data_IF_771176550348
#
_entry.id   IF_771176550348
#
_cell.length_a   1.000
_cell.length_b   1.000
_cell.length_c   1.000
_cell.angle_alpha   90.00
_cell.angle_beta   90.00
_cell.angle_gamma   90.00
#
_symmetry.space_group_name_H-M   'P 1'
#
loop_
_entity.id
_entity.type
_entity.pdbx_description
1 polymer ?
#
# COMPACT_ATOMS: atom_id res chain seq x y z
N UNK A 1 -21.82 -24.57 -25.76
CA UNK A 1 -21.45 -23.34 -26.38
C UNK A 1 -22.12 -22.66 -26.94
N UNK A 2 -23.27 -22.75 -27.63
CA UNK A 2 -24.35 -21.63 -28.06
C UNK A 2 -24.98 -21.06 -26.90
N UNK A 3 -25.61 -22.04 -25.86
CA UNK A 3 -26.17 -21.27 -24.34
C UNK A 3 -25.23 -20.24 -24.22
N UNK A 4 -24.24 -20.62 -23.35
CA UNK A 4 -22.92 -20.18 -23.28
C UNK A 4 -22.76 -18.49 -23.59
N UNK A 5 -22.83 -18.68 -25.07
CA UNK A 5 -22.26 -17.44 -25.65
C UNK A 5 -23.43 -16.52 -26.37
N UNK A 6 -24.74 -17.31 -26.03
CA UNK A 6 -26.36 -16.34 -25.69
C UNK A 6 -26.14 -15.34 -24.92
N UNK A 7 -25.56 -16.14 -23.44
CA UNK A 7 -26.06 -15.87 -22.08
C UNK A 7 -25.21 -14.39 -22.15
N UNK A 8 -23.82 -14.64 -22.46
CA UNK A 8 -22.62 -13.81 -22.71
C UNK A 8 -23.40 -12.29 -23.43
N UNK A 9 -23.58 -12.76 -24.19
CA UNK A 9 -24.09 -11.36 -25.11
C UNK A 9 -25.84 -10.96 -24.89
N UNK A 10 -26.09 -11.46 -23.79
CA UNK A 10 -27.31 -11.08 -23.30
C UNK A 10 -27.04 -9.63 -22.20
N UNK A 11 -25.89 -10.88 -20.94
CA UNK A 11 -25.31 -9.57 -20.83
C UNK A 11 -24.66 -8.46 -20.71
N UNK A 12 -24.25 -8.73 -22.08
CA UNK A 12 -23.43 -7.75 -22.56
C UNK A 12 -24.25 -6.45 -23.24
N UNK A 13 -25.31 -6.78 -23.78
CA UNK A 13 -26.67 -5.70 -24.14
C UNK A 13 -27.32 -5.08 -23.58
N UNK A 14 -27.82 -5.80 -21.86
CA UNK A 14 -28.44 -5.39 -20.31
C UNK A 14 -27.65 -4.49 -19.75
N UNK A 15 -26.52 -4.70 -19.87
CA UNK A 15 -25.07 -3.79 -19.22
C UNK A 15 -24.36 -2.90 -19.81
N UNK A 16 -24.46 -2.69 -20.98
CA UNK A 16 -23.99 -1.88 -22.23
C UNK A 16 -22.37 -2.57 -22.44
N UNK A 17 -22.16 -3.57 -21.82
CA UNK A 17 -20.81 -3.61 -22.15
C UNK A 17 -19.81 -3.52 -23.30
N UNK A 18 -18.71 -3.31 -24.05
CA UNK A 18 -17.44 -3.02 -24.95
C UNK A 18 -17.01 -4.27 -25.22
N UNK A 19 -16.53 -4.48 -26.57
CA UNK A 19 -15.81 -5.99 -26.53
C UNK A 19 -14.35 -5.37 -26.72
N UNK A 20 -13.59 -6.31 -25.86
CA UNK A 20 -12.36 -5.55 -25.39
C UNK A 20 -11.05 -6.00 -26.58
N UNK A 21 -10.40 -5.62 -26.44
CA UNK A 21 -9.19 -5.99 -27.33
C UNK A 21 -8.19 -6.74 -26.26
N UNK A 22 -7.90 -8.07 -26.86
CA UNK A 22 -7.07 -9.08 -26.21
C UNK A 22 -5.84 -9.70 -27.44
N UNK A 23 -4.84 -9.36 -26.96
CA UNK A 23 -3.40 -9.63 -27.38
C UNK A 23 -2.40 -9.65 -26.31
N UNK A 24 -0.84 -10.33 -26.96
CA UNK A 24 0.58 -11.07 -26.77
C UNK A 24 0.81 -9.72 -25.53
N UNK A 25 0.66 -8.23 -25.59
CA UNK A 25 1.12 -7.57 -24.70
C UNK A 25 0.90 -8.00 -23.00
N UNK A 26 2.05 -7.08 -22.70
CA UNK A 26 1.79 -6.69 -21.30
C UNK A 26 0.81 -5.64 -20.84
N UNK A 27 0.09 -5.04 -21.63
CA UNK A 27 -0.92 -3.68 -21.24
C UNK A 27 -2.08 -4.29 -20.31
N UNK A 28 -2.46 -3.60 -19.83
CA UNK A 28 -4.05 -3.65 -19.57
C UNK A 28 -4.50 -2.28 -19.28
N UNK A 29 -5.04 -1.58 -20.37
CA UNK A 29 -5.85 -0.09 -20.59
C UNK A 29 -7.55 -0.14 -20.53
N UNK A 30 -8.08 0.41 -19.57
CA UNK A 30 -8.95 0.36 -19.30
C UNK A 30 -9.99 1.24 -19.03
N UNK A 31 -10.88 2.11 -19.75
CA UNK A 31 -11.58 3.56 -19.34
C UNK A 31 -13.22 3.14 -18.99
N UNK A 32 -13.22 3.97 -18.08
CA UNK A 32 -14.70 3.87 -17.84
C UNK A 32 -15.03 2.86 -16.90
N UNK A 33 -13.82 1.82 -16.75
CA UNK A 33 -14.53 0.14 -15.88
C UNK A 33 -15.53 0.39 -14.94
N UNK A 34 -16.52 -0.39 -14.72
CA UNK A 34 -16.80 -0.81 -13.42
C UNK A 34 -17.01 -2.11 -12.91
N UNK A 35 -16.97 -2.04 -12.05
CA UNK A 35 -17.21 -3.51 -11.18
C UNK A 35 -18.49 -4.67 -11.44
N UNK A 36 -18.54 -5.20 -12.21
CA UNK A 36 -20.30 -6.00 -12.95
C UNK A 36 -20.86 -6.21 -12.18
N UNK A 37 -20.28 -6.45 -11.12
CA UNK A 37 -21.40 -6.86 -9.40
C UNK A 37 -21.97 -5.90 -8.78
N UNK A 38 -21.40 -5.15 -8.28
CA UNK A 38 -21.28 -3.77 -7.56
C UNK A 38 -21.95 -2.50 -8.19
N UNK A 39 -21.87 -2.50 -9.74
CA UNK A 39 -22.92 -1.79 -10.19
C UNK A 39 -24.04 -2.34 -10.45
N UNK A 40 -24.45 -3.23 -10.28
CA UNK A 40 -26.00 -3.62 -9.86
C UNK A 40 -26.12 -3.98 -9.24
N UNK A 41 -25.81 -3.92 -7.50
CA UNK A 41 -26.47 -4.32 -6.37
C UNK A 41 -26.65 -2.53 -5.74
N UNK A 42 -26.64 -1.82 -6.45
CA UNK A 42 -27.02 -0.19 -5.86
C UNK A 42 -27.96 0.55 -6.73
N UNK A 43 -28.95 0.27 -7.02
CA UNK A 43 -29.97 0.96 -8.01
C UNK A 43 -30.11 2.45 -7.42
N UNK A 44 -29.96 2.91 -6.72
CA UNK A 44 -30.42 4.26 -6.07
C UNK A 44 -29.00 5.14 -6.44
N UNK A 45 -27.83 4.46 -6.74
CA UNK A 45 -26.11 5.09 -6.57
C UNK A 45 -25.82 4.74 -7.91
N UNK A 46 -25.44 5.91 -8.63
CA UNK A 46 -24.27 5.63 -10.00
C UNK A 46 -23.25 5.06 -9.54
N UNK A 47 -22.75 4.26 -9.98
CA UNK A 47 -21.64 3.48 -9.96
C UNK A 47 -20.56 4.55 -10.61
N UNK A 48 -19.49 4.91 -10.30
CA UNK A 48 -18.36 6.06 -10.22
C UNK A 48 -17.53 5.21 -11.18
N UNK A 49 -17.42 5.12 -12.99
CA UNK A 49 -16.25 4.36 -13.46
C UNK A 49 -14.86 4.88 -12.99
N UNK A 50 -14.11 3.83 -13.28
CA UNK A 50 -12.49 4.50 -12.87
C UNK A 50 -11.69 3.91 -13.89
N UNK A 51 -10.50 4.63 -14.30
CA UNK A 51 -9.61 4.44 -15.28
C UNK A 51 -8.55 3.47 -15.07
N UNK A 52 -7.91 2.42 -15.66
CA UNK A 52 -6.91 1.61 -15.19
C UNK A 52 -5.84 1.63 -16.43
N UNK A 53 -4.68 1.79 -16.08
CA UNK A 53 -3.26 1.22 -17.06
C UNK A 53 -2.39 0.92 -16.25
N UNK A 54 -1.94 -0.49 -16.45
CA UNK A 54 -1.00 -1.16 -16.07
C UNK A 54 -0.24 -1.77 -17.32
N UNK A 55 1.06 -1.35 -17.75
CA UNK A 55 2.07 -2.09 -18.52
C UNK A 55 3.48 -2.49 -18.15
N UNK A 56 4.10 -2.85 -18.79
CA UNK A 56 5.58 -3.77 -18.44
C UNK A 56 6.70 -2.63 -18.36
N UNK A 57 6.32 -1.86 -18.20
CA UNK A 57 7.28 -0.18 -18.58
C UNK A 57 7.23 0.81 -17.33
N UNK A 58 6.60 2.02 -17.98
CA UNK A 58 6.30 2.69 -17.10
C UNK A 58 5.19 3.24 -15.87
N UNK A 59 4.24 2.32 -15.98
CA UNK A 59 3.11 2.07 -15.17
C UNK A 59 2.84 0.58 -14.48
N UNK A 60 4.01 -0.07 -14.33
CA UNK A 60 3.98 -1.52 -13.75
C UNK A 60 3.51 -1.50 -12.33
N UNK A 61 3.55 -1.16 -11.77
CA UNK A 61 3.26 -0.60 -10.19
C UNK A 61 2.15 -0.16 -10.20
N UNK A 62 1.05 0.04 -9.16
CA UNK A 62 0.21 1.45 -9.38
C UNK A 62 0.32 1.04 -7.52
N UNK A 63 0.65 2.72 -6.49
CA UNK A 63 0.47 2.49 -5.42
C UNK A 63 -0.99 3.03 -5.57
N UNK A 64 -1.71 2.81 -4.67
CA UNK A 64 -3.20 3.22 -4.24
C UNK A 64 -3.47 3.79 -3.04
N UNK A 65 -3.50 4.47 -2.88
CA UNK A 65 -3.53 5.57 -1.32
C UNK A 65 -4.51 6.03 -0.88
N UNK A 66 -5.40 6.14 -0.13
CA UNK A 66 -6.84 6.47 0.42
C UNK A 66 -7.45 6.05 1.92
N UNK A 67 -8.44 6.25 1.82
CA UNK A 67 -9.34 6.02 3.68
C UNK A 67 -9.98 4.53 2.66
N UNK A 68 -10.03 3.50 3.84
CA UNK A 68 -10.40 2.25 3.46
C UNK A 68 -12.01 2.16 2.74
N UNK A 69 -13.07 2.98 3.21
CA UNK A 69 -13.88 3.19 2.82
C UNK A 69 -14.33 4.23 0.90
N UNK A 70 -13.12 4.07 0.72
CA UNK A 70 -13.18 4.96 -0.48
C UNK A 70 -12.82 4.57 -2.15
N UNK A 71 -13.41 3.06 -1.51
CA UNK A 71 -13.67 2.11 -2.96
C UNK A 71 -12.12 2.05 -3.80
N UNK A 72 -11.03 1.79 -2.97
CA UNK A 72 -9.84 1.30 -3.06
C UNK A 72 -9.74 -0.06 -3.61
N UNK A 73 -10.55 -1.44 -2.77
CA UNK A 73 -10.43 -2.57 -3.12
C UNK A 73 -11.84 -3.11 -3.88
N UNK A 74 -12.78 -2.36 -4.18
CA UNK A 74 -13.54 -2.05 -5.55
C UNK A 74 -12.93 -2.29 -6.76
N UNK A 75 -11.71 -0.96 -7.06
CA UNK A 75 -11.46 -1.18 -8.27
C UNK A 75 -10.23 -2.02 -8.43
N UNK A 76 -9.72 -2.06 -7.90
CA UNK A 76 -8.37 -3.70 -8.03
C UNK A 76 -9.49 -4.61 -8.21
N UNK A 77 -10.51 -5.07 -7.35
CA UNK A 77 -10.98 -6.59 -7.52
C UNK A 77 -11.55 -6.04 -9.15
N UNK A 78 -12.45 -4.97 -9.43
CA UNK A 78 -12.81 -4.45 -10.32
C UNK A 78 -12.08 -5.02 -12.03
N UNK A 79 -10.86 -4.89 -11.76
CA UNK A 79 -9.89 -4.72 -12.33
C UNK A 79 -9.17 -5.78 -12.82
N UNK A 80 -9.21 -6.81 -12.08
CA UNK A 80 -9.25 -8.05 -12.28
C UNK A 80 -10.30 -9.20 -12.78
N UNK A 81 -11.33 -8.75 -12.26
CA UNK A 81 -12.92 -9.05 -13.21
C UNK A 81 -13.16 -8.97 -14.16
N UNK A 82 -12.08 -7.84 -14.76
CA UNK A 82 -12.93 -7.09 -16.11
C UNK A 82 -11.64 -8.00 -17.02
N UNK A 83 -10.23 -8.12 -16.49
CA UNK A 83 -8.69 -9.23 -16.81
C UNK A 83 -9.45 -10.61 -17.15
N UNK A 84 -10.63 -11.32 -16.10
CA UNK A 84 -10.57 -12.23 -16.61
C UNK A 84 -11.72 -12.79 -17.12
N UNK A 85 -12.59 -11.83 -17.45
CA UNK A 85 -14.06 -11.37 -18.06
C UNK A 85 -13.35 -11.12 -19.57
N UNK A 86 -12.43 -10.71 -19.98
CA UNK A 86 -12.27 -10.68 -21.31
C UNK A 86 -11.13 -12.01 -21.97
N UNK A 87 -10.49 -12.75 -20.95
CA UNK A 87 -9.60 -14.21 -20.86
C UNK A 87 -10.58 -15.22 -21.58
N UNK A 88 -12.30 -15.13 -20.77
CA UNK A 88 -12.87 -16.18 -20.91
C UNK A 88 -13.90 -15.57 -22.15
N UNK A 89 -13.88 -14.39 -22.69
CA UNK A 89 -14.11 -14.17 -24.21
C UNK A 89 -15.34 -13.61 -23.96
N UNK A 90 -15.30 -13.02 -23.43
CA UNK A 90 -17.34 -12.29 -22.92
C UNK A 90 -16.73 -10.61 -22.77
N UNK A 91 -17.86 -9.76 -23.15
CA UNK A 91 -17.37 -8.45 -23.20
C UNK A 91 -17.80 -8.01 -21.55
N UNK A 92 -17.09 -6.65 -21.55
CA UNK A 92 -16.04 -6.40 -20.07
C UNK A 92 -16.81 -5.02 -20.24
N UNK A 93 -17.20 -4.80 -18.54
CA UNK A 93 -17.75 -3.43 -17.70
C UNK A 93 -17.29 -2.17 -18.15
N UNK A 94 -16.86 -1.53 -19.57
CA UNK A 94 -16.07 -0.11 -19.32
C UNK A 94 -16.65 0.44 -20.86
N UNK A 95 -15.94 1.10 -20.69
CA UNK A 95 -16.40 2.12 -22.55
C UNK A 95 -15.37 1.44 -23.74
N UNK A 96 -14.16 0.99 -23.11
CA UNK A 96 -13.45 0.68 -23.75
C UNK A 96 -11.85 0.07 -22.91
N UNK A 97 -11.46 -1.31 -23.27
CA UNK A 97 -10.73 -1.81 -22.90
C UNK A 97 -9.36 -2.89 -24.22
N UNK A 98 -8.55 -2.79 -23.46
CA UNK A 98 -7.24 -3.35 -23.94
C UNK A 98 -6.32 -4.42 -23.09
N UNK A 99 -6.48 -6.10 -23.08
CA UNK A 99 -6.55 -6.62 -22.29
C UNK A 99 -4.69 -7.52 -23.02
N UNK A 100 -3.53 -7.18 -22.51
CA UNK A 100 -2.75 -8.25 -22.46
C UNK A 100 -2.60 -9.50 -21.65
N UNK A 101 -2.33 -10.71 -22.38
CA UNK A 101 -2.48 -12.11 -21.72
C UNK A 101 -2.27 -12.07 -19.99
N UNK A 102 -2.68 -12.12 -19.30
CA UNK A 102 -2.50 -12.64 -18.11
C UNK A 102 -2.06 -14.01 -17.67
N UNK A 103 -1.20 -14.26 -17.32
CA UNK A 103 -1.00 -16.14 -17.14
C UNK A 103 -2.08 -16.51 -15.24
N UNK A 104 -2.18 -15.59 -14.43
CA UNK A 104 -2.23 -15.67 -13.33
C UNK A 104 -2.61 -14.45 -12.68
N UNK A 105 -3.97 -14.51 -11.95
CA UNK A 105 -4.21 -13.17 -10.90
C UNK A 105 -4.39 -13.88 -10.01
N UNK A 106 -3.63 -12.99 -9.24
CA UNK A 106 -3.06 -12.92 -7.47
C UNK A 106 -3.35 -12.15 -6.59
N UNK A 107 -4.47 -12.37 -5.71
CA UNK A 107 -4.93 -11.60 -4.84
C UNK A 107 -4.50 -11.81 -3.16
N UNK A 108 -3.99 -10.66 -2.62
CA UNK A 108 -4.01 -11.20 -1.39
C UNK A 108 -4.95 -9.40 -0.84
N UNK A 109 -6.11 -9.90 -0.83
CA UNK A 109 -6.98 -8.63 -0.05
C UNK A 109 -7.84 -9.40 1.08
N UNK A 110 -7.43 -8.55 2.46
CA UNK A 110 -8.29 -8.71 2.93
C UNK A 110 -9.65 -9.46 3.15
N UNK A 111 -9.57 -11.18 3.96
CA UNK A 111 -11.26 -11.32 3.99
C UNK A 111 -10.73 -11.02 5.48
N UNK A 112 -12.08 -11.31 6.16
CA UNK A 112 -12.59 -11.24 7.69
C UNK A 112 -12.17 -12.57 8.68
N UNK A 113 -11.32 -11.85 9.88
CA UNK A 113 -10.76 -12.34 10.64
C UNK A 113 -11.22 -13.90 10.62
N UNK A 114 -10.14 -15.04 10.44
CA UNK A 114 -10.19 -16.78 10.45
C UNK A 114 -9.39 -16.85 11.69
N UNK A 115 -10.28 -17.05 12.68
CA UNK A 115 -10.01 -16.91 14.31
C UNK A 115 -9.49 -18.67 14.47
N UNK A 116 -9.69 -19.24 13.49
CA UNK A 116 -9.61 -21.07 14.03
C UNK A 116 -8.31 -21.63 13.59
N UNK A 117 -7.47 -20.89 13.02
CA UNK A 117 -6.13 -21.74 13.05
C UNK A 117 -4.51 -21.86 14.07
N UNK A 118 -4.77 -20.94 15.23
CA UNK A 118 -3.75 -21.11 16.03
C UNK A 118 -2.82 -20.53 15.49
N UNK A 119 -2.72 -19.82 14.35
CA UNK A 119 -1.82 -19.44 13.62
C UNK A 119 -1.81 -17.26 13.75
N UNK A 120 -0.63 -16.85 13.89
CA UNK A 120 -0.86 -15.37 14.14
C UNK A 120 -1.09 -15.11 12.75
N UNK A 121 -2.59 -14.28 12.71
CA UNK A 121 -3.01 -13.26 11.47
C UNK A 121 -2.34 -12.99 10.34
N UNK A 122 -0.16 -12.24 11.08
CA UNK A 122 -0.27 -11.69 10.58
C UNK A 122 0.95 -12.76 9.76
N UNK A 123 1.06 -14.18 9.97
CA UNK A 123 2.00 -15.52 9.61
C UNK A 123 1.29 -15.81 8.82
N UNK A 124 -0.31 -15.89 8.75
CA UNK A 124 -1.16 -16.22 7.26
C UNK A 124 -1.09 -15.50 6.64
N UNK A 125 -1.35 -13.69 6.69
CA UNK A 125 -0.57 -12.58 5.63
C UNK A 125 1.02 -13.15 4.93
N UNK A 126 1.42 -13.19 5.64
CA UNK A 126 3.12 -13.79 4.97
C UNK A 126 3.39 -14.92 4.41
N UNK A 127 2.63 -15.91 5.06
CA UNK A 127 2.18 -16.98 4.09
C UNK A 127 1.82 -17.31 2.63
N UNK A 128 0.73 -16.57 2.72
CA UNK A 128 0.32 -15.97 1.67
C UNK A 128 0.99 -14.63 0.31
N UNK A 129 1.87 -13.91 1.05
CA UNK A 129 2.21 -13.13 0.22
C UNK A 129 3.30 -13.69 -0.06
N UNK A 130 4.01 -14.98 0.86
CA UNK A 130 5.22 -15.60 0.16
C UNK A 130 4.58 -16.57 -1.08
N UNK A 131 3.67 -17.17 -0.86
CA UNK A 131 3.16 -18.30 -1.78
C UNK A 131 2.84 -17.34 -3.14
N UNK A 132 2.57 -16.52 -3.23
CA UNK A 132 2.12 -15.30 -4.26
C UNK A 132 3.15 -14.64 -5.36
N UNK A 133 4.24 -14.17 -4.48
CA UNK A 133 6.34 -13.74 -4.72
C UNK A 133 6.39 -15.02 -5.28
N UNK A 134 5.96 -16.32 -5.07
CA UNK A 134 6.91 -17.94 -5.23
C UNK A 134 6.17 -18.34 -6.63
N UNK A 135 4.92 -18.48 -7.04
CA UNK A 135 4.26 -18.64 -8.29
C UNK A 135 3.85 -17.72 -9.12
N UNK A 136 3.91 -15.92 -9.22
CA UNK A 136 3.94 -15.19 -10.08
C UNK A 136 4.92 -14.80 -11.02
N UNK A 137 4.45 -14.72 -12.17
CA UNK A 137 5.73 -14.46 -13.39
C UNK A 137 5.23 -13.19 -13.60
N UNK A 138 6.36 -12.80 -14.22
CA UNK A 138 6.09 -11.30 -15.06
C UNK A 138 5.03 -11.17 -15.56
N UNK A 139 4.30 -12.04 -16.70
CA UNK A 139 3.04 -12.07 -17.06
C UNK A 139 2.12 -11.86 -15.87
N UNK A 140 1.81 -12.15 -14.50
CA UNK A 140 0.83 -12.37 -13.80
C UNK A 140 0.57 -10.81 -13.24
N UNK A 141 -0.83 -11.04 -12.62
CA UNK A 141 -1.73 -9.70 -12.24
C UNK A 141 -1.22 -9.83 -10.74
N UNK A 142 -1.45 -9.19 -10.38
CA UNK A 142 -1.25 -9.01 -8.48
C UNK A 142 -2.11 -8.10 -8.20
N UNK A 143 -2.76 -8.55 -7.26
CA UNK A 143 -3.46 -7.60 -6.55
C UNK A 143 -3.13 -7.87 -4.99
N UNK A 144 -2.69 -6.44 -4.15
CA UNK A 144 -1.96 -6.57 -2.49
C UNK A 144 -2.68 -5.67 -1.77
N UNK A 145 -3.69 -5.79 -0.59
CA UNK A 145 -4.14 -4.71 0.08
C UNK A 145 -4.03 -4.74 1.47
N UNK A 146 -2.95 -4.23 1.78
CA UNK A 146 -2.81 -3.41 3.09
C UNK A 146 -1.56 -4.52 4.04
N UNK A 147 -0.69 -5.07 2.93
CA UNK A 147 0.54 -5.48 3.54
C UNK A 147 0.98 -4.81 4.58
N UNK A 148 1.05 -5.83 5.69
CA UNK A 148 2.21 -5.15 6.59
C UNK A 148 1.61 -5.03 8.04
N UNK A 149 -0.05 -4.54 8.01
CA UNK A 149 -0.62 -4.39 8.76
C UNK A 149 -0.77 -4.82 10.51
N UNK A 150 -0.54 -5.88 10.02
CA UNK A 150 -0.60 -6.96 11.36
C UNK A 150 0.60 -7.36 12.44
N UNK A 151 1.40 -6.35 12.13
CA UNK A 151 2.87 -6.27 12.95
C UNK A 151 3.19 -4.90 13.26
N UNK A 152 4.24 -4.35 13.94
CA UNK A 152 5.07 -3.13 14.51
C UNK A 152 4.77 -2.15 12.94
N UNK A 153 4.66 -0.98 12.92
CA UNK A 153 4.43 0.09 11.90
C UNK A 153 5.62 -0.01 11.03
N UNK A 154 6.68 0.05 11.50
CA UNK A 154 8.16 -0.06 10.81
C UNK A 154 8.53 -1.31 10.59
N UNK A 155 7.88 -2.67 11.20
CA UNK A 155 8.50 -3.76 10.24
C UNK A 155 7.75 -3.78 9.18
N UNK A 156 6.59 -3.42 9.22
CA UNK A 156 4.93 -3.72 8.50
C UNK A 156 5.48 -2.73 7.04
N UNK A 157 6.12 -1.61 7.25
CA UNK A 157 5.93 -0.76 6.00
C UNK A 157 7.60 -0.88 5.54
N UNK A 158 8.71 -1.27 6.18
CA UNK A 158 9.71 -2.00 5.68
C UNK A 158 9.22 -3.39 4.73
N UNK A 159 8.56 -4.50 5.61
CA UNK A 159 8.45 -5.28 4.50
C UNK A 159 7.30 -5.08 2.99
N UNK A 160 6.57 -4.26 3.65
CA UNK A 160 5.70 -3.79 2.57
C UNK A 160 6.60 -3.07 1.56
N UNK A 161 7.29 -2.07 1.68
CA UNK A 161 8.34 -1.59 0.61
C UNK A 161 9.03 -2.46 0.13
N UNK A 162 9.72 -3.70 0.45
CA UNK A 162 10.28 -4.76 0.30
C UNK A 162 9.50 -5.83 -0.82
N UNK A 163 8.22 -5.70 -0.77
CA UNK A 163 7.63 -6.14 -1.58
C UNK A 163 7.18 -5.67 -2.86
N UNK A 164 7.03 -4.46 -2.82
CA UNK A 164 6.77 -3.89 -3.41
C UNK A 164 8.12 -3.28 -4.44
N UNK A 165 8.65 -3.18 -4.17
CA UNK A 165 10.37 -2.92 -5.10
C UNK A 165 10.99 -4.58 -5.50
N UNK A 166 10.47 -5.55 -4.63
CA UNK A 166 10.51 -6.98 -5.64
C UNK A 166 9.52 -6.85 -6.54
N UNK A 167 8.46 -6.52 -6.76
CA UNK A 167 7.37 -6.44 -7.99
C UNK A 167 7.56 -5.67 -8.82
N UNK A 168 8.42 -4.49 -8.66
CA UNK A 168 8.45 -3.47 -9.42
C UNK A 168 10.17 -4.04 -9.78
N UNK A 169 10.97 -4.70 -9.89
CA UNK A 169 12.17 -5.02 -10.27
C UNK A 169 12.08 -6.18 -11.33
N UNK A 170 12.52 -5.66 -12.60
CA UNK A 170 12.09 -6.49 -13.87
C UNK A 170 13.27 -7.11 -14.14
N UNK A 171 14.47 -7.31 -13.17
CA UNK A 171 15.34 -7.99 -12.66
C UNK A 171 15.35 -9.67 -11.83
N UNK A 172 14.08 -9.03 -11.37
CA UNK A 172 13.34 -10.08 -10.31
C UNK A 172 12.05 -10.29 -10.90
N UNK A 173 11.08 -9.90 -10.18
CA UNK A 173 9.45 -10.49 -10.48
C UNK A 173 9.25 -9.47 -11.75
N UNK A 174 8.71 -8.30 -12.03
CA UNK A 174 8.40 -7.58 -12.94
C UNK A 174 7.35 -7.72 -13.54
N UNK A 175 6.22 -7.78 -12.55
CA UNK A 175 4.87 -8.10 -12.73
C UNK A 175 4.00 -7.17 -12.38
N UNK A 176 2.90 -7.09 -13.37
CA UNK A 176 1.95 -6.06 -12.92
C UNK A 176 1.15 -6.04 -11.99
N UNK A 177 1.07 -4.51 -10.69
CA UNK A 177 0.64 -4.78 -9.52
C UNK A 177 0.16 -3.46 -8.81
N UNK A 178 -1.11 -3.74 -8.35
CA UNK A 178 -1.86 -2.66 -7.67
C UNK A 178 -2.01 -2.68 -6.22
N UNK A 179 -0.86 -2.00 -5.48
CA UNK A 179 -0.80 -1.97 -4.64
C UNK A 179 -1.34 -1.11 -3.75
N UNK A 180 -2.62 -1.41 -2.42
CA UNK A 180 -3.16 -0.50 -1.74
C UNK A 180 -2.37 -0.60 -0.77
N UNK A 181 -2.19 0.64 -0.13
CA UNK A 181 -1.46 0.58 1.32
C UNK A 181 -2.11 1.64 2.28
N UNK A 182 -1.70 1.98 3.64
CA UNK A 182 -2.17 2.76 4.00
C UNK A 182 -0.67 3.38 4.73
N UNK A 183 0.51 3.41 4.26
CA UNK A 183 1.93 3.56 4.74
C UNK A 183 1.82 5.15 3.52
N UNK A 184 1.38 5.90 3.55
CA UNK A 184 1.90 7.27 2.77
C UNK A 184 3.31 7.69 2.34
N UNK A 185 4.44 7.17 3.13
CA UNK A 185 5.74 7.01 3.12
C UNK A 185 6.00 5.95 2.15
N UNK A 186 5.38 5.15 1.46
CA UNK A 186 5.51 4.35 0.13
C UNK A 186 5.54 5.28 -1.07
N UNK A 187 4.69 6.45 -0.95
CA UNK A 187 4.41 6.96 -2.29
C UNK A 187 5.16 8.07 -2.79
N UNK A 188 6.46 8.06 -1.88
CA UNK A 188 7.77 8.61 -1.99
C UNK A 188 8.47 7.48 -3.43
N UNK A 189 8.12 6.20 -3.46
CA UNK A 189 9.18 5.11 -4.60
C UNK A 189 8.71 5.69 -5.65
N UNK A 190 7.31 5.76 -6.26
CA UNK A 190 7.11 6.54 -7.43
C UNK A 190 8.68 7.43 -7.97
N UNK A 191 8.47 8.18 -7.40
CA UNK A 191 9.76 9.16 -7.86
C UNK A 191 11.02 8.45 -8.13
N UNK A 192 11.77 7.53 -7.49
CA UNK A 192 12.48 7.06 -6.97
C UNK A 192 12.69 6.00 -7.61
N UNK A 193 11.88 4.97 -8.38
CA UNK A 193 12.17 3.52 -9.10
C UNK A 193 11.22 4.11 -10.34
N UNK A 194 11.75 3.52 -11.87
CA UNK A 194 10.83 3.36 -13.05
C UNK A 194 9.81 2.29 -12.92
N UNK A 195 8.56 2.49 -13.22
CA UNK A 195 7.30 1.79 -13.40
C UNK A 195 6.35 1.59 -12.33
N UNK A 196 6.77 3.05 -11.29
CA UNK A 196 6.04 2.59 -10.19
C UNK A 196 4.96 4.06 -10.73
N UNK A 197 3.68 4.20 -10.14
CA UNK A 197 2.89 5.36 -9.89
C UNK A 197 1.89 5.18 -8.76
N UNK A 198 1.85 6.73 -8.67
CA UNK A 198 0.69 6.88 -7.62
C UNK A 198 -0.34 7.01 -7.78
N UNK A 199 -1.15 6.67 -7.88
CA UNK A 199 -2.68 6.81 -7.28
C UNK A 199 -3.67 7.34 -6.30
N UNK A 200 -4.10 7.75 -6.33
CA UNK A 200 -5.03 8.36 -4.86
C UNK A 200 -7.22 8.39 -4.83
N UNK A 201 -7.72 7.93 -4.25
CA UNK A 201 -9.08 8.22 -4.45
C UNK A 201 -9.39 9.85 -3.79
N UNK A 202 -9.95 10.24 -5.45
CA UNK A 202 -10.45 11.75 -5.16
C UNK A 202 -11.34 12.16 -4.03
N UNK A 203 -10.87 13.20 -2.58
CA UNK A 203 -11.52 13.62 -1.96
C UNK A 203 -12.31 14.89 -2.28
N UNK A 204 -13.26 15.51 -1.87
CA UNK A 204 -13.79 16.96 -2.23
C UNK A 204 -14.51 16.99 -0.78
N UNK A 205 -13.57 18.56 -0.61
CA UNK A 205 -14.12 18.83 1.08
C UNK A 205 -15.42 19.81 0.61
N UNK A 206 -16.59 19.92 1.35
CA UNK A 206 -17.81 20.72 1.02
C UNK A 206 -17.50 21.78 2.88
N UNK A 207 -17.04 22.61 3.11
CA UNK A 207 -17.05 22.92 4.22
C UNK A 207 -16.21 22.25 5.38
N UNK A 208 -17.13 21.78 6.56
CA UNK A 208 -16.52 20.62 7.50
C UNK A 208 -16.45 19.57 7.04
N UNK A 209 -17.39 18.84 6.25
CA UNK A 209 -17.71 17.63 5.36
C UNK A 209 -17.16 16.85 4.58
N UNK A 210 -16.31 15.56 4.22
CA UNK A 210 -15.66 15.42 3.25
C UNK A 210 -16.49 14.34 2.49
N UNK A 211 -16.52 14.40 1.96
CA UNK A 211 -16.98 13.36 0.34
C UNK A 211 -16.02 12.44 -0.08
N UNK A 212 -16.10 11.38 -0.45
CA UNK A 212 -15.12 10.26 -0.66
C UNK A 212 -16.37 10.39 -2.32
N UNK A 213 -15.47 10.93 -3.32
CA UNK A 213 -16.15 10.58 -4.88
C UNK A 213 -15.67 9.22 -5.07
N UNK A 214 -15.08 8.18 -4.73
CA UNK A 214 -15.06 6.94 -5.02
C UNK A 214 -14.16 6.64 -6.90
N UNK A 215 -13.56 8.27 -6.78
CA UNK A 215 -13.15 8.16 -8.65
C UNK A 215 -11.57 8.23 -8.16
N UNK A 216 -10.65 7.13 -8.52
CA UNK A 216 -9.38 6.99 -8.41
C UNK A 216 -8.34 8.29 -9.38
N UNK A 217 -7.75 8.74 -9.04
CA UNK A 217 -6.63 9.91 -9.94
C UNK A 217 -5.51 9.77 -9.37
N UNK A 218 -4.53 10.45 -10.45
CA UNK A 218 -2.95 10.24 -9.95
C UNK A 218 -2.76 11.19 -9.21
N UNK A 219 -1.43 10.83 -8.46
CA UNK A 219 -0.63 11.17 -7.71
C UNK A 219 -1.13 10.55 -6.05
N UNK A 220 -0.12 10.76 -5.12
CA UNK A 220 -0.53 10.29 -3.82
C UNK A 220 -1.61 11.08 -3.10
N UNK A 221 -2.06 10.51 -1.71
CA UNK A 221 -2.60 11.17 -0.97
C UNK A 221 -2.15 12.01 -0.11
N UNK A 222 -2.31 13.40 -0.05
CA UNK A 222 -1.53 14.16 0.69
C UNK A 222 -2.07 14.20 2.20
N UNK A 223 -2.72 13.63 2.62
CA UNK A 223 -3.27 13.43 4.17
C UNK A 223 -4.26 12.25 4.78
N UNK A 224 -4.13 11.56 5.47
CA UNK A 224 -4.77 10.86 6.25
C UNK A 224 -6.23 11.32 6.68
N UNK A 225 -7.23 10.94 6.47
CA UNK A 225 -8.77 11.41 7.01
C UNK A 225 -9.45 10.42 7.87
N UNK A 226 -8.69 10.00 9.26
CA UNK A 226 -8.88 9.02 9.45
C UNK A 226 -10.10 9.88 10.34
N UNK A 227 -9.99 11.42 11.13
CA UNK A 227 -10.73 11.73 11.96
C UNK A 227 -11.83 12.33 10.96
N UNK A 228 -12.06 12.65 9.89
CA UNK A 228 -13.03 12.85 9.10
C UNK A 228 -14.05 11.70 8.58
N UNK A 229 -13.30 10.33 8.43
CA UNK A 229 -14.20 9.24 8.52
C UNK A 229 -14.65 8.63 10.08
N UNK A 230 -14.22 9.01 11.13
CA UNK A 230 -15.08 8.54 12.46
C UNK A 230 -16.12 9.79 12.60
N UNK A 231 -15.83 10.96 11.86
CA UNK A 231 -16.93 12.30 12.32
C UNK A 231 -17.81 11.49 11.34
N UNK A 232 -18.22 11.30 9.82
CA UNK A 232 -18.85 10.76 8.55
C UNK A 232 -19.75 9.41 9.70
N UNK A 233 -19.12 8.67 10.85
CA UNK A 233 -19.57 7.46 11.37
C UNK A 233 -20.02 8.03 12.71
N UNK A 234 -20.54 9.15 12.61
CA UNK A 234 -21.59 9.67 13.77
C UNK A 234 -20.62 9.97 15.11
N UNK A 235 -19.04 9.72 15.48
CA UNK A 235 -18.53 9.78 16.47
C UNK A 235 -18.63 11.41 17.11
N UNK A 236 -19.06 11.07 18.20
CA UNK A 236 -19.36 12.72 18.81
C UNK A 236 -18.22 13.60 18.73
N UNK A 237 -18.54 14.91 18.79
CA UNK A 237 -18.33 15.88 18.08
C UNK A 237 -17.23 16.27 19.34
N UNK A 238 -16.98 16.10 20.84
CA UNK A 238 -16.18 16.10 21.92
C UNK A 238 -15.24 15.41 21.68
N UNK A 239 -15.16 14.33 21.26
CA UNK A 239 -14.07 13.12 20.69
C UNK A 239 -13.82 13.53 19.48
N UNK A 240 -14.06 13.83 18.32
CA UNK A 240 -13.80 14.70 17.37
C UNK A 240 -12.42 15.61 17.55
N UNK A 241 -13.07 16.86 18.49
CA UNK A 241 -12.39 17.75 18.57
C UNK A 241 -10.95 17.65 19.34
N UNK A 242 -10.82 16.51 20.57
CA UNK A 242 -10.13 15.87 21.29
C UNK A 242 -9.18 15.36 20.40
N UNK A 243 -9.76 14.25 19.42
CA UNK A 243 -8.45 13.60 18.37
C UNK A 243 -7.98 14.35 17.74
N UNK A 244 -8.48 15.79 17.08
CA UNK A 244 -7.53 17.10 16.59
C UNK A 244 -6.18 17.04 16.76
N UNK A 245 -7.14 17.62 18.11
CA UNK A 245 -6.16 18.10 19.27
C UNK A 245 -4.31 17.54 19.23
N UNK A 246 -4.93 15.94 19.42
CA UNK A 246 -4.21 15.09 19.93
C UNK A 246 -3.08 14.60 18.42
N UNK A 247 -3.88 14.61 17.45
CA UNK A 247 -3.24 14.84 16.40
C UNK A 247 -2.10 15.72 15.66
N UNK A 248 -2.26 16.89 16.00
CA UNK A 248 -1.26 18.12 16.11
C UNK A 248 -0.23 17.90 17.06
N UNK A 249 -0.82 17.66 18.37
CA UNK A 249 0.23 17.43 18.95
C UNK A 249 1.41 16.33 18.64
N UNK A 250 1.15 15.70 18.21
CA UNK A 250 1.86 14.23 17.60
C UNK A 250 2.53 14.61 16.20
N UNK A 251 1.92 14.93 15.32
CA UNK A 251 2.18 15.40 14.37
C UNK A 251 3.80 16.64 14.64
N UNK A 252 3.51 17.39 15.49
CA UNK A 252 4.33 18.92 16.36
C UNK A 252 5.69 18.15 16.69
N UNK A 253 5.28 16.68 17.42
CA UNK A 253 6.43 16.05 17.75
C UNK A 253 7.49 15.42 16.89
N UNK A 254 6.62 14.87 16.22
CA UNK A 254 7.16 14.17 14.68
C UNK A 254 8.32 15.38 13.94
N UNK A 255 7.93 16.58 13.31
CA UNK A 255 8.64 17.46 13.36
C UNK A 255 10.43 18.17 14.16
N UNK A 256 9.26 18.18 15.27
CA UNK A 256 10.70 18.03 16.36
C UNK A 256 11.77 17.14 16.63
N UNK A 257 11.33 15.63 16.23
CA UNK A 257 12.18 15.07 15.96
C UNK A 257 12.85 15.02 14.40
N UNK A 258 12.63 15.11 13.76
CA UNK A 258 13.21 15.22 12.30
C UNK A 258 14.22 16.47 12.06
N UNK A 259 13.37 17.43 12.92
CA UNK A 259 14.90 18.82 13.12
C UNK A 259 15.89 18.36 14.25
N UNK A 260 16.07 17.51 14.62
CA UNK A 260 17.27 16.66 14.72
C UNK A 260 18.11 15.82 14.02
N UNK A 261 18.06 15.96 12.88
CA UNK A 261 19.00 15.47 12.20
C UNK A 261 20.50 16.00 13.10
N UNK A 262 21.67 15.72 12.92
CA UNK A 262 23.21 15.90 13.18
C UNK A 262 22.98 16.52 12.00
N UNK A 263 23.22 18.19 12.66
CA UNK A 263 24.34 18.93 11.40
C UNK A 263 25.60 18.98 11.19
N UNK A 264 26.03 17.49 10.05
CA UNK A 264 27.17 17.34 9.52
C UNK A 264 27.51 19.13 8.89
N UNK A 265 27.29 19.88 9.60
CA UNK A 265 28.13 21.51 9.37
C UNK A 265 29.47 21.11 9.44
N UNK A 266 30.46 21.07 8.19
CA UNK A 266 31.94 21.38 8.19
C UNK A 266 32.60 20.76 9.27
N UNK A 267 34.09 19.53 7.94
CA UNK A 267 35.03 19.29 8.37
C UNK A 267 35.46 20.59 9.77
N UNK A 268 36.12 19.80 10.53
CA UNK A 268 37.20 20.05 11.33
C UNK A 268 37.85 18.73 11.95
N UNK A 269 38.89 18.49 11.40
CA UNK A 269 40.07 16.95 11.68
C UNK A 269 39.30 15.73 13.03
N UNK A 270 39.65 14.70 12.02
CA UNK A 270 39.45 13.72 13.21
C UNK A 270 40.37 14.00 14.38
N UNK A 271 40.04 14.94 15.68
CA UNK A 271 40.34 14.59 17.04
C UNK A 271 39.87 12.72 17.21
N UNK A 272 41.20 12.39 18.07
CA UNK A 272 41.76 11.10 18.48
C UNK A 272 40.33 11.07 19.20
N UNK A 273 39.88 12.26 20.35
CA UNK A 273 39.28 12.43 21.31
C UNK A 273 37.52 11.73 20.83
N UNK A 274 37.33 11.88 19.18
CA UNK A 274 36.28 12.14 19.10
C UNK A 274 35.88 10.51 19.01
N UNK A 275 36.81 9.43 18.57
CA UNK A 275 36.71 8.43 18.47
C UNK A 275 36.54 6.89 19.88
N UNK A 276 37.03 7.61 20.38
CA UNK A 276 36.99 7.28 21.87
C UNK A 276 35.48 7.52 22.56
N UNK A 277 35.43 8.45 22.67
CA UNK A 277 33.81 8.85 23.00
C UNK A 277 32.48 8.06 22.20
N UNK A 278 32.67 7.60 20.74
CA UNK A 278 31.72 6.76 20.13
C UNK A 278 32.28 5.10 20.70
N UNK A 279 33.46 5.09 20.97
CA UNK A 279 33.74 3.58 21.55
C UNK A 279 32.81 3.46 22.72
N UNK A 280 33.03 4.44 23.28
CA UNK A 280 32.37 4.40 25.39
C UNK A 280 30.67 4.51 24.93
N UNK A 281 30.04 5.08 24.46
CA UNK A 281 28.96 5.47 24.15
C UNK A 281 27.81 3.77 23.37
N UNK A 282 29.29 3.42 22.46
CA UNK A 282 28.93 1.77 21.92
C UNK A 282 28.60 0.72 22.99
N UNK A 283 29.60 0.68 24.03
CA UNK A 283 30.17 -0.30 25.29
C UNK A 283 29.15 0.37 26.32
N UNK A 284 28.32 1.61 26.31
CA UNK A 284 26.99 1.40 27.28
C UNK A 284 26.04 1.25 26.77
N UNK A 285 25.46 1.48 25.54
CA UNK A 285 24.36 0.82 25.07
C UNK A 285 24.45 -1.04 24.63
N UNK A 286 25.43 -1.85 24.87
CA UNK A 286 25.40 -3.33 24.89
C UNK A 286 25.37 -3.36 26.38
N UNK A 287 25.51 -2.75 27.45
CA UNK A 287 25.26 -2.83 28.92
C UNK A 287 23.79 -3.19 29.39
N UNK A 288 23.76 -4.14 30.36
CA UNK A 288 22.78 -4.53 31.01
C UNK A 288 22.73 -4.67 32.24
N UNK A 289 22.75 -3.30 32.85
CA UNK A 289 22.72 -2.68 33.81
C UNK A 289 21.71 -3.56 35.04
N UNK A 290 20.63 -4.95 34.60
CA UNK A 290 20.32 -5.85 35.89
C UNK A 290 20.76 -7.17 35.39
N UNK A 291 21.74 -6.86 35.68
CA UNK A 291 22.51 -8.34 35.24
C UNK A 291 24.14 -8.22 36.00
N UNK A 292 23.98 -7.04 36.19
CA UNK A 292 25.72 -6.90 36.67
C UNK A 292 25.51 -6.84 38.36
N UNK A 293 27.02 -6.96 38.77
CA UNK A 293 26.95 -6.90 40.15
C UNK A 293 27.45 -5.36 40.56
N UNK A 294 27.23 -4.94 41.62
CA UNK A 294 27.96 -3.65 42.31
C UNK A 294 29.27 -3.54 42.02
N UNK A 295 30.28 -4.12 42.21
CA UNK A 295 31.44 -4.37 41.65
C UNK A 295 31.81 -4.50 40.00
N UNK A 296 31.27 -5.07 39.54
CA UNK A 296 31.46 -5.23 38.12
C UNK A 296 30.65 -3.91 37.31
N UNK A 297 29.65 -3.40 37.80
CA UNK A 297 29.30 -2.26 37.67
C UNK A 297 30.39 -0.85 37.87
N UNK A 298 31.32 -0.84 38.96
CA UNK A 298 32.24 0.29 39.15
C UNK A 298 33.47 -0.28 38.22
N UNK A 299 34.00 -1.52 38.03
CA UNK A 299 34.98 -1.76 37.65
C UNK A 299 34.48 -1.22 35.92
N UNK A 300 33.71 -1.47 35.29
CA UNK A 300 33.40 -0.98 34.17
C UNK A 300 33.27 0.28 33.37
N UNK A 301 33.14 1.23 34.50
CA UNK A 301 32.64 2.36 34.61
C UNK A 301 34.23 2.80 35.00
N UNK A 302 35.27 2.36 35.40
CA UNK A 302 36.58 2.88 35.65
C UNK A 302 37.64 2.01 34.08
N UNK A 303 36.71 0.82 33.40
CA UNK A 303 36.98 0.76 32.19
C UNK A 303 37.02 1.87 31.20
N UNK A 304 35.21 2.88 31.42
CA UNK A 304 35.24 3.70 30.17
C UNK A 304 35.77 4.46 30.27
N UNK A 305 35.95 5.02 31.79
CA UNK A 305 36.70 6.36 31.97
C UNK A 305 38.42 6.16 31.35
N UNK A 306 38.73 5.25 31.47
CA UNK A 306 40.38 5.02 30.89
C UNK A 306 40.19 5.18 29.69
N UNK A 307 38.87 4.90 28.79
CA UNK A 307 38.76 5.00 27.30
C UNK A 307 38.71 5.95 26.90
N UNK A 308 38.58 7.07 27.85
CA UNK A 308 38.29 8.75 27.12
C UNK A 308 39.17 9.50 27.88
N UNK A 309 40.28 8.87 28.70
CA UNK A 309 41.53 9.36 28.74
C UNK A 309 42.89 9.12 28.41
#
# INVERSE_FOLDING_TARGET
>A
ALDVLCSLAEVAVKNNYCMPEVDLSGVIDIKDGRHPVVELTQPDSLFVPNDTSLDEGESRVVIITGPNMAGKSTYMRQTALIVLMAQIGSFVPARSARIGLTDRIFTRIGASDDLTSGQSTFMVEMTEVAAILKNATKSSLLILDEIGRGTSTYDGMAIARAVLEYCADTRKLGARTMFATHYHELTELADLEKGIKNLCTAVKKRGDEVIFLRKIIPGGADRSYGIEVAKLAGVPEPLIKRAKAILAELEGQAVSRESREPTYDDEPQLSLDGMSAALVAEKLRMLDLNTLTPIECMNTLFELKKLLN
#
